data_IF_936006750664
#
_entry.id   IF_936006750664
#
_cell.length_a   1.000
_cell.length_b   1.000
_cell.length_c   1.000
_cell.angle_alpha   90.00
_cell.angle_beta   90.00
_cell.angle_gamma   90.00
#
_symmetry.space_group_name_H-M   'P 1'
#
loop_
_entity.id
_entity.type
_entity.pdbx_description
1 polymer ?
#
# COMPACT_ATOMS: atom_id res chain seq x y z
N UNK A 1 -1.63 1.30 21.35
CA UNK A 1 -3.19 0.73 21.58
C UNK A 1 -3.66 1.48 20.06
N UNK A 2 -3.52 2.43 19.43
CA UNK A 2 -4.39 3.10 18.30
C UNK A 2 -4.26 2.28 17.11
N UNK A 3 -3.56 1.35 16.78
CA UNK A 3 -2.52 0.75 15.71
C UNK A 3 -3.61 -0.52 15.46
N UNK A 4 -3.28 -0.80 16.51
CA UNK A 4 -4.33 -2.68 16.54
C UNK A 4 -5.59 -2.20 16.15
N UNK A 5 -6.44 -0.90 16.51
CA UNK A 5 -7.51 -0.53 16.14
C UNK A 5 -8.19 -0.18 15.27
N UNK A 6 -7.13 0.46 14.74
CA UNK A 6 -6.97 0.57 13.03
C UNK A 6 -6.73 -0.32 12.25
N UNK A 7 -6.34 -1.47 12.50
CA UNK A 7 -6.21 -2.85 11.72
C UNK A 7 -7.41 -3.41 11.91
N UNK A 8 -7.94 -3.92 12.78
CA UNK A 8 -9.08 -4.98 13.04
C UNK A 8 -10.50 -3.79 12.56
N UNK A 9 -10.53 -2.78 12.42
CA UNK A 9 -11.80 -1.64 12.05
C UNK A 9 -11.21 -1.95 10.32
N UNK A 10 -10.38 -1.23 9.77
CA UNK A 10 -10.12 -1.00 8.70
C UNK A 10 -9.62 -2.01 7.38
N UNK A 11 -7.93 -2.30 8.35
CA UNK A 11 -7.55 -3.32 7.40
C UNK A 11 -7.54 -4.91 7.24
N UNK A 12 -7.92 -5.46 8.38
CA UNK A 12 -7.85 -7.07 8.38
C UNK A 12 -7.16 -7.19 8.11
N UNK A 13 -6.75 -8.15 6.71
CA UNK A 13 -5.83 -8.61 7.06
C UNK A 13 -5.44 -8.48 5.99
N UNK A 14 -5.21 -7.18 5.34
CA UNK A 14 -4.49 -6.62 3.91
C UNK A 14 -4.17 -5.27 4.21
N UNK A 15 -3.02 -5.16 3.67
CA UNK A 15 -2.34 -4.17 4.33
C UNK A 15 -2.93 -2.23 3.48
N UNK A 16 -2.24 -1.20 4.18
CA UNK A 16 -2.47 -0.31 4.12
C UNK A 16 -2.68 0.38 2.97
N UNK A 17 -1.49 -0.53 1.88
CA UNK A 17 -1.84 0.39 0.61
C UNK A 17 -2.78 -0.67 -0.97
N UNK A 18 -2.98 -1.96 0.31
CA UNK A 18 -4.02 -2.55 -0.99
C UNK A 18 -5.80 -1.87 -0.39
N UNK A 19 -5.90 -1.34 0.89
CA UNK A 19 -7.37 -0.46 0.48
C UNK A 19 -7.53 0.03 0.10
N UNK A 20 -8.98 0.39 -0.58
CA UNK A 20 -9.09 1.90 -1.25
C UNK A 20 -10.29 2.36 -0.38
N UNK A 21 -11.15 3.47 -1.02
CA UNK A 21 -11.86 4.37 0.03
C UNK A 21 -13.51 3.57 -0.91
N UNK A 22 -14.47 3.30 0.53
CA UNK A 22 -15.37 2.77 -0.44
C UNK A 22 -16.82 4.29 0.01
N UNK A 23 -17.34 4.30 -0.37
CA UNK A 23 -18.64 5.30 -0.22
C UNK A 23 -19.40 5.53 1.35
N UNK A 24 -19.50 4.02 1.66
CA UNK A 24 -20.00 3.60 3.11
C UNK A 24 -19.11 3.86 4.51
N UNK A 25 -17.20 4.29 3.79
CA UNK A 25 -16.38 4.14 5.10
C UNK A 25 -17.04 5.74 5.83
N UNK A 26 -16.31 5.44 7.48
CA UNK A 26 -16.25 6.54 7.80
C UNK A 26 -15.81 7.78 7.53
N UNK A 27 -16.06 9.29 7.46
CA UNK A 27 -15.29 10.60 6.84
C UNK A 27 -13.87 10.79 7.85
N UNK A 28 -13.47 9.99 9.28
CA UNK A 28 -12.58 10.43 9.49
C UNK A 28 -11.11 9.13 8.39
N UNK A 29 -11.90 7.99 7.81
CA UNK A 29 -11.29 7.01 7.31
C UNK A 29 -11.13 7.38 5.62
N UNK A 30 -11.79 8.20 5.17
CA UNK A 30 -12.07 9.07 3.83
C UNK A 30 -10.60 10.08 3.48
N UNK A 31 -10.57 11.01 5.63
CA UNK A 31 -9.53 11.67 5.11
C UNK A 31 -8.01 11.42 5.03
N UNK A 32 -8.25 10.37 5.91
CA UNK A 32 -6.61 9.25 6.07
C UNK A 32 -6.71 8.52 4.74
N UNK A 33 -7.12 7.91 4.09
CA UNK A 33 -7.28 7.41 2.72
C UNK A 33 -6.82 8.56 1.51
N UNK A 34 -7.04 9.79 1.58
CA UNK A 34 -6.75 10.70 0.52
C UNK A 34 -5.58 11.11 0.45
N UNK A 35 -4.77 10.59 2.28
CA UNK A 35 -2.98 11.21 2.34
C UNK A 35 -2.57 10.01 1.91
N UNK A 36 -3.46 8.70 2.04
CA UNK A 36 -2.23 7.49 1.99
C UNK A 36 -1.98 7.62 0.83
N UNK A 37 -1.97 7.92 -0.48
CA UNK A 37 -1.24 7.83 -1.73
C UNK A 37 0.31 8.88 -1.72
N UNK A 38 0.13 9.73 -1.25
CA UNK A 38 0.71 10.59 -0.99
C UNK A 38 2.29 10.39 0.12
N UNK A 39 1.50 9.46 0.91
CA UNK A 39 2.48 8.84 2.45
C UNK A 39 2.89 7.56 1.62
N UNK A 40 2.48 6.73 1.21
CA UNK A 40 3.50 5.67 0.54
C UNK A 40 4.21 5.94 -0.76
N UNK A 41 4.21 7.04 -1.61
CA UNK A 41 5.00 7.39 -2.17
C UNK A 41 6.30 8.02 -1.41
N UNK A 42 6.38 8.30 -0.27
CA UNK A 42 7.22 8.81 0.46
C UNK A 42 7.77 8.34 1.59
N UNK A 43 7.47 7.07 1.79
CA UNK A 43 8.22 5.88 2.51
C UNK A 43 8.68 5.40 1.81
N UNK A 44 9.42 4.79 2.35
CA UNK A 44 10.43 3.34 2.52
C UNK A 44 9.74 2.24 3.12
N UNK A 45 9.82 1.00 2.25
CA UNK A 45 9.25 -0.63 3.07
C UNK A 45 9.77 -1.13 3.00
N UNK A 46 10.47 -1.25 4.86
CA UNK A 46 12.13 -2.32 4.96
C UNK A 46 11.17 -3.20 5.18
N UNK A 47 12.04 -4.56 4.01
CA UNK A 47 11.39 -6.08 4.21
C UNK A 47 11.78 -6.78 5.40
N UNK A 48 10.84 -7.91 6.09
CA UNK A 48 10.94 -8.35 6.82
C UNK A 48 11.11 -9.64 6.30
N UNK A 49 10.24 -10.58 6.52
CA UNK A 49 10.03 -12.12 5.53
C UNK A 49 9.14 -12.01 4.29
N UNK A 50 9.28 -10.31 4.03
CA UNK A 50 8.79 -10.59 2.62
C UNK A 50 6.99 -10.96 2.74
N UNK A 51 6.46 -11.36 3.43
CA UNK A 51 5.07 -12.13 3.41
C UNK A 51 4.14 -11.05 3.21
N UNK A 52 4.54 -9.42 3.41
CA UNK A 52 3.37 -8.37 3.53
C UNK A 52 3.82 -7.58 2.30
N UNK A 53 5.13 -7.51 1.81
CA UNK A 53 5.79 -6.70 1.06
C UNK A 53 5.13 -6.98 -0.91
N UNK A 54 4.61 -5.64 -1.44
CA UNK A 54 4.10 -6.46 -2.75
C UNK A 54 5.27 -5.37 -3.77
N UNK A 55 6.25 -6.85 -4.18
CA UNK A 55 6.99 -6.74 -4.84
C UNK A 55 7.37 -5.58 -6.32
N UNK A 56 6.27 -5.29 -6.71
CA UNK A 56 6.54 -4.10 -7.53
C UNK A 56 6.13 -2.40 -7.34
N UNK A 57 4.87 -3.31 -6.31
CA UNK A 57 4.12 -1.72 -6.09
C UNK A 57 4.61 -0.91 -4.85
N UNK A 58 5.73 -1.66 -4.05
CA UNK A 58 5.99 -0.83 -3.02
C UNK A 58 7.38 -0.27 -3.32
N UNK A 59 7.70 0.86 -2.80
CA UNK A 59 9.29 1.67 -2.93
C UNK A 59 10.06 0.62 -1.65
N UNK A 60 10.38 -0.71 -1.67
CA UNK A 60 10.79 -1.77 -0.62
C UNK A 60 12.60 -1.54 -1.61
N UNK A 61 12.54 -1.15 -2.82
CA UNK A 61 14.27 -1.23 -3.26
C UNK A 61 14.40 0.22 -3.73
N UNK A 62 15.16 1.10 -3.00
CA UNK A 62 15.61 2.49 -3.17
C UNK A 62 14.06 3.35 -3.20
N UNK A 63 14.06 4.79 -3.33
CA UNK A 63 13.02 5.47 -3.18
C UNK A 63 11.61 4.85 -4.23
N UNK A 64 11.69 4.81 -5.42
CA UNK A 64 10.50 4.36 -6.46
C UNK A 64 10.10 3.17 -6.29
N UNK A 65 9.27 2.97 -6.51
CA UNK A 65 8.35 1.60 -6.55
C UNK A 65 9.21 0.93 -8.08
N UNK A 66 9.20 -0.86 -8.29
CA UNK A 66 9.92 -1.19 -9.50
C UNK A 66 8.62 -0.85 -10.68
N UNK A 67 7.37 -1.02 -10.50
CA UNK A 67 6.27 -0.22 -11.24
C UNK A 67 6.98 0.97 -12.56
N UNK A 68 7.49 1.56 -11.63
CA UNK A 68 8.05 3.08 -12.03
C UNK A 68 9.44 2.81 -13.08
N UNK A 69 10.36 1.95 -12.17
CA UNK A 69 11.82 2.02 -13.14
C UNK A 69 11.56 1.18 -13.78
N UNK A 70 11.00 0.19 -13.92
CA UNK A 70 10.75 -1.26 -14.84
C UNK A 70 9.79 -1.38 -15.76
N UNK A 71 8.95 -0.71 -15.97
CA UNK A 71 7.26 -0.39 -16.77
C UNK A 71 6.78 -1.87 -17.46
N UNK A 72 7.47 -2.09 -18.19
CA UNK A 72 7.97 -3.40 -19.87
C UNK A 72 8.09 -4.66 -18.60
N UNK A 73 8.79 -4.86 -17.77
CA UNK A 73 8.99 -6.13 -17.19
C UNK A 73 7.68 -5.91 -15.70
N UNK A 74 6.89 -5.28 -15.51
CA UNK A 74 5.46 -5.21 -14.84
C UNK A 74 4.62 -5.26 -15.52
N UNK A 75 4.25 -5.24 -16.67
CA UNK A 75 3.39 -5.34 -17.61
C UNK A 75 3.16 -6.95 -18.18
N UNK A 76 4.37 -7.43 -18.33
CA UNK A 76 4.74 -9.38 -18.59
C UNK A 76 4.18 -9.67 -17.36
N UNK A 77 4.36 -9.21 -15.79
CA UNK A 77 3.79 -9.86 -15.13
C UNK A 77 2.44 -9.83 -14.89
N UNK A 78 1.44 -8.67 -14.88
CA UNK A 78 0.02 -8.47 -14.99
C UNK A 78 -0.50 -8.99 -16.06
N UNK A 79 0.03 -9.86 -17.43
CA UNK A 79 -0.87 -10.45 -18.65
C UNK A 79 -0.69 -11.96 -17.75
N UNK A 80 -1.31 -12.37 -16.76
CA UNK A 80 -1.71 -13.49 -16.43
C UNK A 80 -2.90 -13.82 -16.28
#
# INVERSE_FOLDING_TARGET
MWAPILRNKYLQSKTLAQVTMRPTDSPFWKGLMRTKDLFLRRVKFLVGNGMSTRFWEDAWLGETPLTIQYPTLYNIVQCK
#
